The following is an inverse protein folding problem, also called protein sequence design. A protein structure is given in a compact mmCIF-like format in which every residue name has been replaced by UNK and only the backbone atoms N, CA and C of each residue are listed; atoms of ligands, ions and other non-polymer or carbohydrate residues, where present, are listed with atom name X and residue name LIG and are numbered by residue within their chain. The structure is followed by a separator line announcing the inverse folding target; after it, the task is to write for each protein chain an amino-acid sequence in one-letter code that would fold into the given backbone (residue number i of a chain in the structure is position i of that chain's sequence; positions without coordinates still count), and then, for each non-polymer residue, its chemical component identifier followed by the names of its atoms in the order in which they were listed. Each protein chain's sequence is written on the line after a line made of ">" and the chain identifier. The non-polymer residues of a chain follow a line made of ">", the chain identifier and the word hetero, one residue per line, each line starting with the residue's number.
data_IF_085361716051
#
_entry.id   IF_085361716051
#
_cell.length_a   1.000
_cell.length_b   1.000
_cell.length_c   1.000
_cell.angle_alpha   90.00
_cell.angle_beta   90.00
_cell.angle_gamma   90.00
#
_symmetry.space_group_name_H-M   'P 1'
#
loop_
_entity.id
_entity.type
_entity.pdbx_description
1 polymer ?
#
# COMPACT_ATOMS: atom_id res chain seq x y z
N UNK A 1 2.46 3.42 -17.95
CA UNK A 1 2.74 2.32 -16.53
C UNK A 1 2.80 3.33 -15.61
N UNK A 2 2.07 2.27 -14.42
CA UNK A 2 1.88 3.51 -12.97
C UNK A 2 2.66 2.88 -12.25
N UNK A 3 3.76 3.51 -11.61
CA UNK A 3 4.59 2.80 -10.74
C UNK A 3 5.02 4.44 -9.87
N UNK A 4 5.48 4.07 -8.33
CA UNK A 4 5.33 4.91 -7.38
C UNK A 4 5.74 4.34 -5.97
N UNK A 5 7.31 5.19 -5.53
CA UNK A 5 7.90 5.11 -4.33
C UNK A 5 6.57 4.73 -3.15
N UNK A 6 6.64 3.73 -1.97
CA UNK A 6 6.00 4.32 -0.52
C UNK A 6 6.67 3.57 0.25
N UNK A 7 6.24 4.40 1.13
CA UNK A 7 6.81 3.55 3.09
C UNK A 7 5.65 3.58 3.72
N UNK A 8 6.27 2.68 4.48
CA UNK A 8 4.62 1.67 5.83
C UNK A 8 5.34 1.02 6.80
N UNK A 9 5.12 2.61 7.84
CA UNK A 9 4.84 2.24 9.19
C UNK A 9 3.83 2.30 10.06
N UNK A 10 4.33 0.49 10.64
CA UNK A 10 3.61 0.07 11.81
C UNK A 10 4.25 1.23 12.90
N UNK A 11 2.99 1.11 13.88
CA UNK A 11 2.87 2.13 14.56
C UNK A 11 3.73 0.94 16.25
N UNK A 12 3.12 -0.40 15.88
CA UNK A 12 4.36 -0.93 17.31
C UNK A 12 5.50 -1.24 16.97
N UNK A 13 6.04 -1.06 15.37
CA UNK A 13 7.22 -2.03 15.64
C UNK A 13 8.52 -1.35 14.84
N UNK A 14 9.33 -1.17 15.67
CA UNK A 14 10.77 -0.32 14.79
C UNK A 14 11.31 -0.92 13.73
N UNK A 15 10.44 -0.71 12.97
CA UNK A 15 10.83 -1.15 11.36
C UNK A 15 9.62 -0.25 10.27
N UNK A 16 10.91 0.28 9.61
CA UNK A 16 9.96 1.15 8.52
C UNK A 16 9.94 0.02 6.73
N UNK A 17 9.04 0.22 6.27
CA UNK A 17 8.66 -1.01 5.39
C UNK A 17 8.86 0.48 4.04
N UNK A 18 9.67 0.16 3.07
CA UNK A 18 9.75 0.93 1.81
C UNK A 18 9.72 -0.15 0.56
N UNK A 19 9.28 1.05 -0.51
CA UNK A 19 9.06 0.34 -1.26
C UNK A 19 8.72 0.60 -2.68
N UNK A 20 8.24 -0.14 -3.58
CA UNK A 20 7.69 0.71 -4.94
C UNK A 20 6.76 -0.37 -4.85
N UNK A 21 5.73 0.44 -5.84
CA UNK A 21 3.86 -0.11 -5.79
C UNK A 21 4.14 0.22 -7.68
N UNK A 22 3.57 -0.40 -7.85
CA UNK A 22 3.38 -0.94 -9.28
C UNK A 22 2.05 -1.42 -9.94
N UNK A 23 1.34 -1.18 -11.51
CA UNK A 23 0.40 -2.01 -11.60
C UNK A 23 0.89 -2.33 -13.25
N UNK A 24 0.80 -4.24 -12.62
CA UNK A 24 1.81 -4.74 -13.75
C UNK A 24 0.12 -5.85 -14.59
N UNK A 25 -0.40 -5.30 -15.68
CA UNK A 25 -1.73 -5.73 -16.14
C UNK A 25 -2.33 -5.52 -15.30
N UNK A 26 -3.20 -6.45 -14.92
CA UNK A 26 -4.32 -6.50 -13.59
C UNK A 26 -3.81 -6.81 -12.12
N UNK A 27 -2.53 -6.67 -12.18
CA UNK A 27 -1.70 -7.17 -10.54
C UNK A 27 -1.29 -5.58 -9.77
N UNK A 28 -1.99 -5.44 -8.76
CA UNK A 28 -1.20 -4.79 -8.20
C UNK A 28 0.25 -5.25 -7.47
N UNK A 29 1.30 -4.67 -7.57
CA UNK A 29 2.42 -5.28 -7.13
C UNK A 29 3.29 -4.17 -6.12
N UNK A 30 3.62 -4.67 -4.99
CA UNK A 30 4.30 -4.37 -3.63
C UNK A 30 5.56 -4.51 -3.60
N UNK A 31 6.75 -3.90 -4.27
CA UNK A 31 8.39 -4.28 -4.29
C UNK A 31 8.62 -4.03 -3.08
N UNK A 32 9.08 -4.57 -2.10
CA UNK A 32 9.23 -3.80 -1.03
C UNK A 32 10.52 -4.32 0.13
N UNK A 33 11.25 -3.92 0.92
CA UNK A 33 11.97 -4.33 2.01
C UNK A 33 11.75 -3.77 2.93
N UNK A 34 11.92 -4.42 3.95
CA UNK A 34 12.19 -4.18 5.52
C UNK A 34 13.14 -3.36 6.24
N UNK A 35 13.37 -2.51 6.82
CA UNK A 35 14.45 -1.42 6.83
C UNK A 35 14.16 -1.30 8.64
N UNK A 36 15.29 -1.76 9.34
CA UNK A 36 15.62 -2.11 10.81
C UNK A 36 16.53 -0.52 10.77
N UNK A 37 15.89 0.02 11.71
CA UNK A 37 16.65 1.42 12.30
C UNK A 37 18.60 1.52 13.11
N UNK A 38 19.19 1.40 12.27
CA UNK A 38 20.76 1.22 12.67
C UNK A 38 21.10 0.09 12.27
N UNK A 39 20.98 -0.56 10.93
CA UNK A 39 21.19 -1.42 10.05
C UNK A 39 21.65 -1.39 8.98
N UNK A 40 22.40 -1.34 8.33
CA UNK A 40 23.23 -1.04 7.22
C UNK A 40 22.29 -2.26 5.99
N UNK A 41 22.24 -1.85 5.31
CA UNK A 41 20.80 -2.91 4.32
C UNK A 41 21.66 -3.99 3.48
N UNK A 42 21.51 -5.07 4.26
CA UNK A 42 21.16 -6.67 2.80
C UNK A 42 19.64 -6.48 3.04
N UNK A 43 19.03 -6.22 3.06
CA UNK A 43 17.45 -6.23 3.15
C UNK A 43 17.03 -6.62 1.75
N UNK A 44 16.57 -7.61 1.67
CA UNK A 44 15.77 -8.74 0.53
C UNK A 44 15.11 -8.09 0.62
N UNK A 45 14.86 -7.84 -1.13
CA UNK A 45 13.81 -7.60 -2.25
C UNK A 45 12.79 -8.61 -2.06
N UNK A 46 11.30 -8.27 -1.22
CA UNK A 46 10.47 -9.14 -1.43
C UNK A 46 9.34 -8.85 -2.34
N UNK A 47 8.77 -9.43 -2.85
CA UNK A 47 7.06 -8.70 -3.80
C UNK A 47 6.19 -9.48 -3.18
N UNK A 48 4.91 -8.42 -3.51
CA UNK A 48 3.37 -8.84 -2.85
C UNK A 48 2.85 -8.47 -3.90
N UNK A 49 2.11 -9.75 -4.28
CA UNK A 49 1.07 -9.53 -5.77
C UNK A 49 -0.47 -9.22 -5.18
N UNK A 50 -1.62 -8.56 -5.37
CA UNK A 50 -2.45 -8.78 -5.57
C UNK A 50 -3.24 -8.46 -6.76
N UNK A 51 -4.19 -9.56 -7.04
CA UNK A 51 -4.96 -9.68 -8.30
C UNK A 51 -5.73 -8.23 -8.08
N UNK A 52 -6.53 -7.55 -8.82
CA UNK A 52 -7.22 -6.64 -9.20
C UNK A 52 -8.70 -7.26 -8.39
N UNK A 53 -8.87 -8.36 -8.52
CA UNK A 53 -10.41 -9.33 -8.01
C UNK A 53 -10.46 -9.09 -6.66
N UNK A 54 -9.46 -9.05 -6.41
CA UNK A 54 -9.36 -9.34 -4.24
C UNK A 54 -9.64 -8.24 -3.96
N UNK A 55 -9.28 -6.80 -4.84
CA UNK A 55 -9.32 -5.62 -3.93
C UNK A 55 -10.42 -4.93 -3.98
N UNK A 56 -10.83 -5.05 -2.89
CA UNK A 56 -12.43 -4.23 -2.30
C UNK A 56 -12.65 -2.96 -1.91
N UNK A 57 -11.56 -2.15 -1.93
CA UNK A 57 -11.59 -0.74 -2.00
C UNK A 57 -9.79 -0.40 -2.10
N UNK A 58 -10.22 0.84 -2.64
CA UNK A 58 -8.50 1.94 -2.51
C UNK A 58 -8.90 3.08 -2.70
N UNK A 59 -8.33 4.19 -0.99
CA UNK A 59 -8.56 5.45 -1.54
C UNK A 59 -7.38 5.90 -1.28
N UNK A 60 -7.11 7.12 -1.58
CA UNK A 60 -5.93 8.15 -1.18
C UNK A 60 -6.40 9.68 -0.40
N UNK A 61 -5.94 8.96 0.99
CA UNK A 61 -6.40 9.91 1.62
C UNK A 61 -5.43 11.62 1.51
N UNK A 62 -5.67 12.64 1.63
CA UNK A 62 -4.71 13.93 1.24
C UNK A 62 -4.74 14.25 2.97
N UNK A 63 -3.07 14.31 2.86
CA UNK A 63 -2.26 14.81 4.27
C UNK A 63 -1.77 15.99 4.46
N UNK A 64 -1.89 16.57 5.36
CA UNK A 64 -0.66 17.84 5.64
C UNK A 64 0.54 18.27 4.74
N UNK A 65 0.93 16.57 5.64
CA UNK A 65 2.63 16.56 5.51
C UNK A 65 2.81 15.11 4.50
N UNK A 66 2.26 13.97 4.47
CA UNK A 66 2.33 13.04 3.55
C UNK A 66 0.36 12.50 2.85
N UNK A 67 0.38 11.84 1.75
CA UNK A 67 -0.36 11.19 1.25
C UNK A 67 -0.99 9.93 1.93
N UNK A 68 -1.88 9.16 1.96
CA UNK A 68 -2.34 7.94 2.52
C UNK A 68 -2.75 7.52 1.26
N UNK A 69 -2.17 5.93 0.51
CA UNK A 69 -3.27 5.22 -0.23
C UNK A 69 -3.58 4.25 1.13
N UNK A 70 -4.70 3.96 0.88
CA UNK A 70 -5.24 2.57 1.81
C UNK A 70 -5.69 1.90 0.51
N UNK A 71 -5.63 0.44 1.00
CA UNK A 71 -5.67 -0.59 0.10
C UNK A 71 -6.41 -1.56 0.68
N UNK A 72 -7.24 -2.13 0.37
CA UNK A 72 -8.32 -2.97 1.30
C UNK A 72 -8.91 -4.48 0.24
N UNK A 73 -8.31 -5.63 1.21
CA UNK A 73 -9.12 -6.69 0.28
C UNK A 73 -9.65 -7.65 0.60
N UNK A 74 -10.05 -8.99 0.04
CA UNK A 74 -11.40 -9.52 0.47
C UNK A 74 -11.07 -10.73 1.41
N UNK A 75 -9.74 -10.80 1.38
CA UNK A 75 -9.28 -11.72 2.46
C UNK A 75 -7.65 -11.71 3.08
N UNK A 76 -7.74 -12.28 4.30
CA UNK A 76 -6.08 -11.89 4.91
C UNK A 76 -5.43 -12.53 3.97
N UNK A 77 -5.19 -13.79 3.65
CA UNK A 77 -4.38 -14.25 2.55
C UNK A 77 -3.46 -13.77 1.45
N UNK A 78 -4.47 -12.65 1.12
CA UNK A 78 -4.23 -11.97 0.16
C UNK A 78 -2.85 -11.05 0.62
N UNK A 79 -2.97 -10.62 2.21
CA UNK A 79 -1.63 -9.79 2.27
C UNK A 79 -0.33 -10.69 3.11
N UNK A 80 -0.15 -12.32 3.32
CA UNK A 80 0.54 -13.26 3.65
C UNK A 80 1.79 -12.52 3.23
N UNK A 81 2.23 -11.90 1.74
CA UNK A 81 3.75 -11.86 1.21
C UNK A 81 4.03 -10.13 2.04
N UNK A 82 3.04 -9.51 2.39
CA UNK A 82 3.39 -8.09 3.48
C UNK A 82 2.67 -7.78 4.62
N UNK A 83 3.65 -7.83 5.27
CA UNK A 83 3.61 -7.99 6.31
C UNK A 83 3.04 -6.41 7.55
N UNK A 84 3.04 -5.32 6.58
CA UNK A 84 2.45 -3.71 6.69
C UNK A 84 0.80 -3.50 6.49
N UNK A 85 -0.19 -4.80 6.15
CA UNK A 85 -0.84 -4.61 5.91
C UNK A 85 -1.63 -5.44 7.89
N UNK A 86 -2.78 -4.81 7.59
CA UNK A 86 -3.33 -5.33 9.43
C UNK A 86 -4.94 -5.54 9.32
N UNK A 87 -5.50 -6.29 9.43
CA UNK A 87 -6.76 -6.63 9.41
C UNK A 87 -7.17 -6.79 7.48
N UNK A 88 -6.55 -6.94 6.70
CA UNK A 88 -6.93 -7.02 5.54
C UNK A 88 -6.55 -5.85 4.73
N UNK A 89 -6.27 -4.66 5.40
CA UNK A 89 -5.80 -3.68 5.25
C UNK A 89 -4.45 -2.75 5.06
N UNK A 90 -3.88 -2.57 3.64
CA UNK A 90 -2.68 -1.89 3.96
C UNK A 90 -2.61 -0.53 4.48
N UNK A 91 -1.89 0.74 4.80
CA UNK A 91 -2.22 1.80 4.33
C UNK A 91 -0.20 2.58 4.12
N UNK A 92 -0.62 2.74 3.01
CA UNK A 92 0.92 3.03 2.49
C UNK A 92 0.59 4.75 2.33
N UNK A 93 2.68 4.74 2.63
CA UNK A 93 2.55 7.03 2.47
C UNK A 93 2.90 6.93 1.29
N UNK A 94 2.51 7.82 0.49
CA UNK A 94 2.80 8.09 -0.48
C UNK A 94 3.16 9.76 -0.60
N UNK A 95 4.65 10.06 -1.81
CA UNK A 95 5.04 11.01 -1.15
C UNK A 95 4.59 12.16 -2.19
N UNK A 96 4.15 13.50 -1.88
CA UNK A 96 3.59 14.62 -2.83
C UNK A 96 3.62 14.77 -3.86
N UNK A 97 4.49 14.37 -4.56
CA UNK A 97 5.49 14.02 -5.92
C UNK A 97 4.47 13.51 -6.61
N UNK A 98 4.08 12.35 -6.28
CA UNK A 98 3.34 11.23 -6.93
C UNK A 98 1.86 11.20 -6.78
N UNK A 99 1.65 11.84 -6.27
CA UNK A 99 -0.23 12.38 -5.92
C UNK A 99 -0.99 11.91 -6.89
N UNK A 100 -0.58 12.10 -8.22
CA UNK A 100 -1.67 12.57 -9.25
C UNK A 100 -1.84 11.11 -9.79
N UNK A 101 -0.23 10.47 -9.97
CA UNK A 101 -0.34 8.81 -9.87
C UNK A 101 -1.32 7.90 -9.17
N UNK A 102 -0.58 8.20 -7.91
CA UNK A 102 -2.12 7.84 -6.68
C UNK A 102 -3.21 7.83 -7.25
N UNK A 103 -3.58 8.86 -7.86
CA UNK A 103 -4.79 9.16 -8.41
C UNK A 103 -5.50 8.20 -8.90
N UNK A 104 -4.41 8.35 -10.20
CA UNK A 104 -4.53 7.07 -11.31
C UNK A 104 -4.85 5.74 -10.73
N UNK A 105 -3.90 5.34 -10.21
CA UNK A 105 -3.99 3.93 -9.51
C UNK A 105 -5.50 3.97 -9.19
N UNK A 106 -5.89 4.69 -8.19
CA UNK A 106 -6.83 4.30 -7.25
C UNK A 106 -8.30 4.51 -7.93
N UNK A 107 -8.77 5.69 -8.96
CA UNK A 107 -8.94 5.69 -10.50
C UNK A 107 -9.47 4.12 -11.31
N UNK A 108 -8.70 3.35 -11.52
CA UNK A 108 -8.23 2.51 -12.37
C UNK A 108 -8.53 1.27 -11.29
N UNK A 109 -8.25 1.16 -10.23
CA UNK A 109 -8.49 -0.20 -9.09
C UNK A 109 -10.01 -0.06 -8.43
N UNK A 110 -10.37 1.24 -7.72
CA UNK A 110 -11.42 1.25 -7.24
C UNK A 110 -12.89 0.75 -7.85
N UNK A 111 -13.34 0.13 -7.19
CA UNK A 111 -14.60 -1.22 -7.38
C UNK A 111 -15.50 0.14 -7.55
N UNK A 112 -16.82 -0.20 -8.84
CA UNK A 112 -17.80 1.12 -8.98
C UNK A 112 -18.51 0.98 -7.30
N UNK A 113 -18.68 -0.33 -6.53
CA UNK A 113 -19.28 -0.10 -5.07
C UNK A 113 -18.11 0.49 -4.60
N UNK A 114 -17.45 1.82 -3.82
CA UNK A 114 -16.76 1.88 -2.66
C UNK A 114 -17.39 1.64 -1.16
N UNK A 115 -17.16 0.68 -0.82
CA UNK A 115 -17.61 0.61 0.69
C UNK A 115 -17.02 1.36 1.07
N UNK A 116 -17.80 2.28 1.96
CA UNK A 116 -17.31 3.80 2.86
C UNK A 116 -15.96 2.97 3.74
N UNK A 117 -15.37 3.32 3.92
CA UNK A 117 -14.10 2.83 4.88
C UNK A 117 -14.80 3.10 6.30
N UNK A 118 -14.65 1.99 7.10
CA UNK A 118 -15.25 2.06 8.49
C UNK A 118 -14.00 2.66 9.20
N UNK A 119 -14.28 4.04 9.31
CA UNK A 119 -12.83 5.14 10.44
C UNK A 119 -13.21 4.20 11.46
N UNK A 120 -12.44 3.27 11.96
CA UNK A 120 -11.50 2.96 13.24
C UNK A 120 -10.18 3.20 13.46
N UNK A 121 -9.67 4.37 14.01
CA UNK A 121 -8.82 4.59 14.63
C UNK A 121 -7.99 6.03 13.87
N UNK A 122 -8.70 6.88 14.45
CA UNK A 122 -8.51 8.25 14.39
C UNK A 122 -7.88 8.60 15.55
#
# INVERSE_FOLDING_TARGET
>A
MIAFPFACTDWSSFHEIKGLLRLEDEDLVLEYRIVQWGCLPKARVREARLPREVITAMTLRKGWFRDVLAIQTSSLRSWEEFPGAVDGRARLIVGKEDRETARELVALLSPEKAVSPIDEFA
#
